data_IF_173316685538
#
_entry.id   IF_173316685538
#
_cell.length_a   1.000
_cell.length_b   1.000
_cell.length_c   1.000
_cell.angle_alpha   90.00
_cell.angle_beta   90.00
_cell.angle_gamma   90.00
#
_symmetry.space_group_name_H-M   'P 1'
#
loop_
_entity.id
_entity.type
_entity.pdbx_description
1 polymer ?
#
# COMPACT_ATOMS: atom_id res chain seq x y z
N UNK A 1 26.52 -22.69 -0.48
CA UNK A 1 25.65 -21.70 -1.02
C UNK A 1 24.36 -21.58 0.26
N UNK A 2 24.25 -20.79 0.66
CA UNK A 2 22.94 -20.38 1.70
C UNK A 2 21.43 -20.19 0.47
N UNK A 3 20.95 -20.92 0.11
CA UNK A 3 19.76 -20.71 -0.22
C UNK A 3 18.38 -19.64 0.88
N UNK A 4 19.06 -18.66 0.64
CA UNK A 4 17.97 -17.77 1.58
C UNK A 4 16.91 -17.49 1.00
N UNK A 5 15.92 -18.68 1.33
CA UNK A 5 14.49 -18.55 1.09
C UNK A 5 14.11 -17.60 1.32
N UNK A 6 13.62 -16.52 0.16
CA UNK A 6 13.03 -15.38 0.27
C UNK A 6 11.66 -15.66 0.72
N UNK A 7 11.36 -15.18 1.90
CA UNK A 7 10.31 -15.43 2.27
C UNK A 7 9.54 -14.34 1.76
N UNK A 8 8.29 -14.82 1.20
CA UNK A 8 7.42 -13.07 0.37
C UNK A 8 6.59 -13.09 1.55
N UNK A 9 7.68 -12.35 1.95
CA UNK A 9 6.86 -11.46 3.05
C UNK A 9 6.09 -10.68 2.06
N UNK A 10 4.42 -10.93 2.42
CA UNK A 10 3.79 -10.03 1.59
C UNK A 10 3.88 -8.95 2.20
N UNK A 11 3.89 -7.85 0.85
CA UNK A 11 3.85 -6.19 1.15
C UNK A 11 2.35 -6.08 2.10
N UNK A 12 1.70 -6.59 2.05
CA UNK A 12 0.27 -6.26 2.71
C UNK A 12 0.61 -6.78 4.11
N UNK A 13 1.04 -7.80 4.85
CA UNK A 13 1.27 -8.18 5.94
C UNK A 13 2.39 -7.46 6.55
N UNK A 14 3.37 -6.79 5.65
CA UNK A 14 4.12 -5.78 6.61
C UNK A 14 3.27 -4.72 6.82
N UNK A 15 2.53 -4.21 5.66
CA UNK A 15 1.71 -2.66 6.15
C UNK A 15 0.84 -2.95 6.82
N UNK A 16 0.57 -4.06 6.99
CA UNK A 16 -0.71 -4.42 8.77
C UNK A 16 0.16 -3.86 9.72
N UNK A 17 1.49 -4.58 9.58
CA UNK A 17 2.24 -4.73 10.86
C UNK A 17 2.23 -3.07 11.51
N UNK A 18 2.51 -2.38 10.11
CA UNK A 18 2.62 -0.94 10.38
C UNK A 18 1.49 -0.07 11.13
N UNK A 19 0.13 -0.46 11.26
CA UNK A 19 -1.00 -0.14 11.12
C UNK A 19 -0.78 -0.56 13.15
N UNK A 20 -1.18 -2.07 13.18
CA UNK A 20 -0.32 -2.52 14.73
C UNK A 20 0.07 -1.66 15.44
N UNK A 21 1.30 -1.42 15.09
CA UNK A 21 1.82 -0.96 15.58
C UNK A 21 2.11 0.50 16.02
N UNK A 22 0.92 1.28 15.30
CA UNK A 22 0.74 2.74 15.66
C UNK A 22 1.32 3.44 14.83
N UNK A 23 1.92 2.91 13.74
CA UNK A 23 3.07 4.00 12.88
C UNK A 23 1.29 4.61 11.69
N UNK A 24 0.66 3.79 11.32
CA UNK A 24 -0.47 4.05 10.62
C UNK A 24 -1.54 4.62 11.34
N UNK A 25 -1.92 6.08 11.43
CA UNK A 25 -3.45 6.25 12.21
C UNK A 25 -4.59 5.63 11.33
N UNK A 26 -5.24 5.45 12.70
CA UNK A 26 -7.17 4.72 12.25
C UNK A 26 -7.41 5.34 10.65
N UNK A 27 -7.40 6.71 10.59
CA UNK A 27 -8.15 7.56 9.57
C UNK A 27 -7.36 7.22 7.90
N UNK A 28 -5.75 6.76 8.15
CA UNK A 28 -4.92 7.05 6.93
C UNK A 28 -5.44 5.45 6.81
N UNK A 29 -5.56 4.59 7.67
CA UNK A 29 -5.60 3.11 7.45
C UNK A 29 -6.97 2.06 7.02
N UNK A 30 -7.87 3.41 7.30
CA UNK A 30 -9.49 3.04 6.68
C UNK A 30 -9.26 3.58 5.21
N UNK A 31 -8.85 4.72 4.87
CA UNK A 31 -8.67 5.36 3.41
C UNK A 31 -7.79 4.06 2.60
N UNK A 32 -6.32 3.83 3.21
CA UNK A 32 -5.65 3.26 2.53
C UNK A 32 -6.20 1.66 2.53
N UNK A 33 -7.43 1.24 3.43
CA UNK A 33 -8.21 -0.24 3.11
C UNK A 33 -9.19 -0.14 1.92
N UNK A 34 -9.79 1.05 1.76
CA UNK A 34 -10.55 1.24 0.78
C UNK A 34 -10.42 1.29 -0.84
N UNK A 35 -8.74 1.80 -0.70
CA UNK A 35 -8.18 1.34 -2.08
C UNK A 35 -7.68 0.33 -2.32
N UNK A 36 -7.18 -0.72 -1.18
CA UNK A 36 -6.78 -1.97 -1.41
C UNK A 36 -7.93 -3.02 -1.99
N UNK A 37 -9.08 -2.62 -0.71
CA UNK A 37 -10.15 -3.39 -1.42
C UNK A 37 -11.43 -2.78 -2.79
N UNK A 38 -10.94 -2.19 -2.99
CA UNK A 38 -12.09 -1.52 -4.16
C UNK A 38 -11.58 -2.77 -5.30
N UNK A 39 -13.16 -2.73 -5.79
CA UNK A 39 -13.61 -3.78 -6.69
C UNK A 39 -12.77 -4.11 -7.78
N UNK A 40 -12.19 -2.68 -8.65
CA UNK A 40 -11.24 -3.09 -9.89
C UNK A 40 -9.83 -3.57 -9.48
N UNK A 41 -9.21 -3.47 -8.11
CA UNK A 41 -7.65 -3.60 -7.59
C UNK A 41 -7.61 -4.97 -8.13
N UNK A 42 -6.62 -5.31 -8.67
CA UNK A 42 -6.25 -6.77 -9.11
C UNK A 42 -5.44 -6.94 -7.53
N UNK A 43 -5.25 -7.95 -7.98
CA UNK A 43 -4.27 -8.48 -6.86
C UNK A 43 -2.62 -8.44 -6.78
N UNK A 44 -2.23 -8.08 -7.88
CA UNK A 44 -1.20 -7.74 -8.67
C UNK A 44 -0.54 -6.14 -8.02
N UNK A 45 -1.82 -4.85 -8.73
CA UNK A 45 -2.16 -3.87 -7.99
C UNK A 45 -2.07 -3.53 -6.37
N UNK A 46 -2.61 -4.46 -5.86
CA UNK A 46 -2.60 -4.57 -4.19
C UNK A 46 -1.69 -4.72 -3.81
N UNK A 47 -0.75 -5.59 -3.89
CA UNK A 47 0.67 -6.15 -3.44
C UNK A 47 1.52 -5.06 -4.22
N UNK A 48 1.32 -4.11 -5.80
CA UNK A 48 2.18 -3.18 -5.68
C UNK A 48 1.87 -1.86 -5.04
N UNK A 49 0.57 -1.80 -4.58
CA UNK A 49 -0.03 -0.58 -3.41
C UNK A 49 0.84 -0.62 -2.11
N UNK A 50 0.39 -1.80 -1.43
CA UNK A 50 0.92 -2.43 -0.33
C UNK A 50 3.08 -1.83 -0.25
N UNK A 51 3.78 -2.44 -1.35
CA UNK A 51 4.93 -2.56 -1.16
C UNK A 51 5.08 -0.62 -1.67
N UNK A 52 4.16 -0.11 -2.05
CA UNK A 52 4.85 1.03 -2.44
C UNK A 52 4.28 2.15 -1.11
N UNK A 53 3.44 1.47 -0.33
CA UNK A 53 3.22 2.42 1.24
C UNK A 53 4.25 1.53 2.24
N UNK A 54 4.44 0.52 1.82
CA UNK A 54 5.74 -0.33 2.82
C UNK A 54 6.97 0.39 2.89
N UNK A 55 7.39 1.05 1.35
CA UNK A 55 8.69 1.64 1.63
C UNK A 55 8.50 3.03 1.32
N UNK A 56 7.72 3.78 1.88
CA UNK A 56 6.87 4.98 1.83
C UNK A 56 7.23 5.49 3.32
N UNK A 57 6.67 4.70 4.08
CA UNK A 57 6.78 4.83 5.85
C UNK A 57 7.95 4.50 6.15
N UNK A 58 8.88 3.65 5.06
CA UNK A 58 10.20 3.38 6.09
C UNK A 58 11.43 4.63 5.63
N UNK A 59 11.17 5.53 4.86
CA UNK A 59 11.43 6.63 4.27
C UNK A 59 11.01 8.05 4.88
N UNK A 60 9.81 7.88 5.46
CA UNK A 60 9.10 9.15 5.80
C UNK A 60 8.63 8.86 6.94
N UNK A 61 8.59 9.78 8.23
CA UNK A 61 7.68 9.67 9.29
C UNK A 61 6.29 9.73 8.74
N UNK A 62 5.38 8.77 9.44
CA UNK A 62 3.86 8.73 9.23
C UNK A 62 3.07 9.63 9.20
N UNK A 63 3.54 10.89 10.15
CA UNK A 63 2.49 12.21 9.94
C UNK A 63 2.79 12.69 8.57
N UNK A 64 3.09 12.73 7.54
CA UNK A 64 3.38 13.06 6.20
C UNK A 64 3.04 11.88 5.12
N UNK A 65 1.86 10.86 5.14
CA UNK A 65 1.63 9.95 4.59
C UNK A 65 0.52 10.20 3.87
N UNK A 66 0.23 10.83 2.73
CA UNK A 66 -1.22 11.39 2.05
C UNK A 66 -1.65 10.45 1.25
N UNK A 67 -2.40 9.79 1.98
CA UNK A 67 -3.06 8.31 1.10
C UNK A 67 -4.43 9.59 0.24
N UNK A 68 -4.31 9.11 -0.90
CA UNK A 68 -5.19 9.39 -2.35
C UNK A 68 -6.74 9.13 -1.72
N UNK A 69 -7.22 9.58 -2.43
CA UNK A 69 -8.69 9.93 -2.86
C UNK A 69 -9.41 8.18 -3.65
N UNK A 70 -10.20 7.20 -3.58
CA UNK A 70 -10.07 6.62 -4.55
C UNK A 70 -10.36 7.15 -6.06
N UNK A 71 -11.46 7.79 -5.91
CA UNK A 71 -11.84 8.90 -7.49
C UNK A 71 -9.62 9.02 -7.52
N UNK A 72 -8.96 10.02 -6.98
CA UNK A 72 -7.82 10.24 -7.42
C UNK A 72 -6.86 8.96 -7.95
N UNK A 73 -6.59 8.43 -7.16
CA UNK A 73 -6.84 6.79 -7.46
C UNK A 73 -6.57 6.67 -8.67
N UNK A 74 -7.88 6.80 -9.36
CA UNK A 74 -8.21 6.01 -10.22
C UNK A 74 -7.74 6.91 -11.57
N UNK A 75 -7.81 8.10 -11.37
CA UNK A 75 -7.89 9.18 -12.56
C UNK A 75 -5.84 9.07 -12.77
N UNK A 76 -5.11 9.23 -11.75
CA UNK A 76 -3.91 8.84 -11.84
C UNK A 76 -3.31 7.46 -12.18
N UNK A 77 -4.16 6.13 -12.52
CA UNK A 77 -4.01 5.41 -13.09
C UNK A 77 -4.29 5.50 -14.69
N UNK A 78 -5.22 6.07 -14.30
CA UNK A 78 -5.53 6.29 -15.68
C UNK A 78 -5.00 6.77 -17.01
N UNK A 79 -4.26 7.80 -16.28
CA UNK A 79 -2.93 8.11 -17.17
C UNK A 79 -1.62 7.24 -17.61
N UNK A 80 -1.71 6.37 -16.42
CA UNK A 80 -0.10 5.37 -16.51
C UNK A 80 -0.69 4.41 -17.71
N UNK A 81 -2.17 3.72 -17.89
CA UNK A 81 -3.01 3.06 -18.77
C UNK A 81 -4.01 3.42 -19.41
N UNK A 82 -3.42 4.69 -20.15
CA UNK A 82 -4.22 5.16 -21.64
C UNK A 82 -4.76 3.29 -22.17
N UNK A 83 -6.13 3.54 -21.94
CA UNK A 83 -6.73 2.71 -23.41
C UNK A 83 -6.62 2.52 -24.46
#
# INVERSE_FOLDING_TARGET
MRTTRRRRDSALAKLFTYYVAGQIGEEQWRQLSRLLDARNTTREEREALATFYTDLLRDRPPAELRIPRPKEFRDLMALVHPK
#
